data_IF_319085953431
#
_entry.id   IF_319085953431
#
_cell.length_a   1.000
_cell.length_b   1.000
_cell.length_c   1.000
_cell.angle_alpha   90.00
_cell.angle_beta   90.00
_cell.angle_gamma   90.00
#
_symmetry.space_group_name_H-M   'P 1'
#
loop_
_entity.id
_entity.type
_entity.pdbx_description
1 polymer ?
#
# COMPACT_ATOMS: atom_id res chain seq x y z
N UNK A 1 64.04 -61.79 53.39
CA UNK A 1 64.06 -60.19 53.20
C UNK A 1 64.20 -59.72 51.67
N UNK A 2 63.86 -60.63 50.59
CA UNK A 2 63.91 -60.30 49.45
C UNK A 2 62.69 -60.09 48.74
N UNK A 3 61.36 -60.36 49.67
CA UNK A 3 60.26 -60.49 48.34
C UNK A 3 59.37 -59.02 49.37
N UNK A 4 59.83 -58.48 49.96
CA UNK A 4 58.96 -57.47 50.48
C UNK A 4 59.37 -55.88 49.54
N UNK A 5 60.14 -55.98 48.97
CA UNK A 5 61.01 -54.59 48.14
C UNK A 5 60.25 -55.22 46.80
N UNK A 6 59.91 -55.97 45.80
CA UNK A 6 59.50 -56.10 44.79
C UNK A 6 58.09 -55.88 44.72
N UNK A 7 57.15 -56.04 45.90
CA UNK A 7 55.78 -55.74 45.64
C UNK A 7 55.38 -53.99 46.13
N UNK A 8 56.67 -53.08 47.05
CA UNK A 8 56.07 -51.91 46.59
C UNK A 8 56.55 -51.11 45.47
N UNK A 9 57.46 -51.80 44.26
CA UNK A 9 57.74 -51.01 43.47
C UNK A 9 56.88 -51.00 41.98
N UNK A 10 56.07 -52.24 42.08
CA UNK A 10 54.61 -52.84 41.51
C UNK A 10 53.47 -51.90 41.56
N UNK A 11 53.03 -51.54 43.16
CA UNK A 11 52.45 -50.92 43.82
C UNK A 11 52.41 -49.06 42.93
N UNK A 12 53.63 -48.21 43.32
CA UNK A 12 54.03 -47.12 42.68
C UNK A 12 53.73 -47.00 41.45
N UNK A 13 54.36 -48.02 40.38
CA UNK A 13 54.29 -47.54 38.60
C UNK A 13 52.97 -47.85 38.86
N UNK A 14 52.17 -48.87 39.38
CA UNK A 14 50.60 -48.68 38.84
C UNK A 14 49.32 -47.53 39.17
N UNK A 15 49.99 -46.97 40.39
CA UNK A 15 49.08 -45.72 40.57
C UNK A 15 49.53 -44.01 39.48
N UNK A 16 50.83 -44.43 39.26
CA UNK A 16 51.57 -43.00 38.77
C UNK A 16 50.52 -43.74 37.09
N UNK A 17 50.64 -44.30 36.41
CA UNK A 17 49.88 -45.13 35.36
C UNK A 17 48.68 -44.39 35.67
N UNK A 18 47.47 -44.61 36.07
CA UNK A 18 46.24 -44.42 36.67
C UNK A 18 46.16 -43.10 36.72
N UNK A 19 46.60 -42.29 37.29
CA UNK A 19 46.85 -40.51 37.45
C UNK A 19 47.36 -39.67 36.02
N UNK A 20 48.09 -40.50 35.16
CA UNK A 20 48.16 -40.06 34.08
C UNK A 20 46.91 -40.24 33.40
N UNK A 21 46.33 -41.09 33.02
CA UNK A 21 45.52 -41.46 32.02
C UNK A 21 43.85 -40.70 32.73
N UNK A 22 44.07 -40.75 33.96
CA UNK A 22 43.17 -39.64 34.31
C UNK A 22 42.71 -38.28 33.83
N UNK A 23 44.23 -37.86 33.59
CA UNK A 23 44.32 -36.55 33.67
C UNK A 23 44.55 -36.15 31.81
N UNK A 24 45.12 -37.24 31.33
CA UNK A 24 44.57 -36.75 29.58
C UNK A 24 42.87 -36.89 29.62
N UNK A 25 42.32 -37.79 29.92
CA UNK A 25 40.90 -37.95 29.87
C UNK A 25 40.15 -36.58 29.99
N UNK A 26 40.85 -35.86 31.40
CA UNK A 26 40.12 -35.09 31.19
C UNK A 26 40.53 -33.60 30.64
N UNK A 27 41.34 -34.05 30.19
CA UNK A 27 42.05 -32.61 29.23
C UNK A 27 41.75 -32.91 27.47
N UNK A 28 41.35 -33.59 27.37
CA UNK A 28 40.43 -33.86 26.04
C UNK A 28 38.85 -33.47 26.49
N UNK A 29 38.43 -33.98 27.36
CA UNK A 29 36.88 -33.55 27.39
C UNK A 29 36.76 -32.00 27.68
N UNK A 30 37.80 -31.25 28.23
CA UNK A 30 38.06 -30.16 28.38
C UNK A 30 37.64 -29.05 27.06
N UNK A 31 38.93 -30.04 26.23
CA UNK A 31 39.07 -29.43 24.97
C UNK A 31 37.81 -29.87 23.52
N UNK A 32 37.50 -30.68 24.19
CA UNK A 32 35.85 -31.04 23.12
C UNK A 32 34.37 -29.89 23.52
N UNK A 33 34.45 -30.03 25.23
CA UNK A 33 33.64 -29.11 25.35
C UNK A 33 33.62 -27.36 24.73
N UNK A 34 34.88 -27.32 24.97
CA UNK A 34 35.28 -25.80 24.99
C UNK A 34 35.56 -25.28 23.26
N UNK A 35 35.16 -26.86 22.06
CA UNK A 35 35.54 -26.13 20.99
C UNK A 35 33.93 -26.22 20.22
N UNK A 36 32.98 -27.35 21.17
CA UNK A 36 31.45 -27.11 20.66
C UNK A 36 30.99 -25.63 21.33
N UNK A 37 31.11 -25.38 22.45
CA UNK A 37 30.85 -23.82 22.84
C UNK A 37 31.33 -22.99 21.73
N UNK A 38 32.60 -22.97 21.57
CA UNK A 38 33.25 -21.82 20.37
C UNK A 38 32.44 -21.96 19.08
N UNK A 39 32.07 -23.04 18.64
CA UNK A 39 31.25 -23.01 17.18
C UNK A 39 29.66 -22.87 17.45
N UNK A 40 28.92 -22.98 18.68
CA UNK A 40 27.96 -22.84 18.82
C UNK A 40 27.79 -21.49 18.75
N UNK A 41 28.49 -20.21 19.41
CA UNK A 41 28.42 -18.85 19.27
C UNK A 41 28.89 -18.48 17.97
N UNK A 42 29.44 -19.17 17.52
CA UNK A 42 30.28 -18.70 16.11
C UNK A 42 28.83 -18.58 14.99
N UNK A 43 28.06 -20.07 15.18
CA UNK A 43 26.87 -20.08 14.51
C UNK A 43 25.98 -19.34 14.91
N UNK A 44 25.60 -18.98 16.39
CA UNK A 44 24.61 -17.77 16.61
C UNK A 44 24.81 -16.48 16.30
N UNK A 45 26.24 -16.30 16.10
CA UNK A 45 26.35 -14.73 16.05
C UNK A 45 26.42 -14.63 14.17
N UNK A 46 26.34 -15.73 13.78
CA UNK A 46 26.35 -15.56 11.82
C UNK A 46 24.99 -15.62 11.11
N UNK A 47 23.92 -16.19 12.10
CA UNK A 47 22.66 -16.32 12.26
C UNK A 47 22.02 -15.08 12.59
N UNK A 48 22.35 -14.27 13.95
CA UNK A 48 21.80 -13.09 14.24
C UNK A 48 22.45 -11.84 13.49
N UNK A 49 23.32 -11.90 12.64
CA UNK A 49 24.14 -11.17 11.29
C UNK A 49 23.26 -11.34 10.16
N UNK A 50 23.27 -12.31 9.28
CA UNK A 50 22.34 -12.71 8.58
C UNK A 50 20.66 -12.07 8.75
N UNK A 51 19.85 -12.73 9.79
CA UNK A 51 18.40 -12.21 10.22
C UNK A 51 18.88 -10.86 9.98
N UNK A 52 19.73 -9.71 10.59
CA UNK A 52 19.78 -8.33 10.62
C UNK A 52 19.90 -7.95 9.34
N UNK A 53 20.48 -8.85 8.41
CA UNK A 53 20.99 -7.74 7.22
C UNK A 53 20.08 -8.17 6.52
N UNK A 54 19.33 -9.04 6.28
CA UNK A 54 17.71 -9.11 5.84
C UNK A 54 16.68 -8.20 5.94
N UNK A 55 16.59 -8.00 7.28
CA UNK A 55 16.05 -6.86 8.02
C UNK A 55 15.98 -5.60 7.26
N UNK A 56 17.31 -5.11 7.14
CA UNK A 56 17.81 -3.72 6.69
C UNK A 56 17.23 -3.95 5.09
N UNK A 57 17.28 -4.62 4.62
CA UNK A 57 17.42 -4.80 2.52
C UNK A 57 16.00 -4.61 2.68
N UNK A 58 15.35 -5.40 3.80
CA UNK A 58 13.75 -5.30 3.22
C UNK A 58 13.28 -4.31 3.42
N UNK A 59 13.63 -2.80 4.71
CA UNK A 59 13.46 -1.91 4.64
C UNK A 59 13.97 -1.07 3.53
N UNK A 60 14.84 -0.90 3.15
CA UNK A 60 15.31 -0.25 1.87
C UNK A 60 14.87 -0.65 1.12
N UNK A 61 14.45 -1.50 0.45
CA UNK A 61 13.47 -2.16 -0.57
C UNK A 61 11.70 -1.11 -0.60
N UNK A 62 11.20 -1.56 0.75
CA UNK A 62 10.12 -0.83 0.72
C UNK A 62 10.30 0.80 1.14
N UNK A 63 11.63 1.73 1.53
CA UNK A 63 11.81 2.40 1.31
C UNK A 63 12.08 3.08 0.06
N UNK A 64 12.34 2.32 -0.88
CA UNK A 64 12.31 2.33 -2.46
C UNK A 64 11.26 2.21 -3.15
N UNK A 65 10.44 1.49 -2.64
CA UNK A 65 8.60 1.23 -3.34
C UNK A 65 7.98 2.26 -3.04
N UNK A 66 8.03 3.24 -1.18
CA UNK A 66 7.38 3.94 -1.02
C UNK A 66 7.68 5.43 -1.62
N UNK A 67 9.06 5.67 -2.24
CA UNK A 67 9.89 6.87 -2.70
C UNK A 67 9.17 6.50 -4.09
N UNK A 68 9.13 5.48 -4.95
CA UNK A 68 8.69 5.48 -6.57
C UNK A 68 7.08 5.19 -6.46
N UNK A 69 6.28 4.92 -5.62
CA UNK A 69 5.04 5.33 -5.34
C UNK A 69 4.53 7.03 -5.30
N UNK A 70 5.57 7.59 -4.55
CA UNK A 70 5.18 9.35 -4.52
C UNK A 70 5.31 10.09 -5.58
N UNK A 71 6.70 9.67 -6.31
CA UNK A 71 7.25 9.97 -7.54
C UNK A 71 5.58 9.89 -8.94
N UNK A 72 5.42 8.69 -9.04
CA UNK A 72 4.45 7.89 -9.73
C UNK A 72 3.08 8.55 -9.96
N UNK A 73 2.72 8.71 -8.67
CA UNK A 73 1.81 9.58 -7.86
C UNK A 73 1.47 10.89 -8.46
N UNK A 74 2.87 11.83 -8.09
CA UNK A 74 2.99 13.33 -8.64
C UNK A 74 2.94 12.93 -10.28
N UNK A 75 3.80 12.13 -10.80
CA UNK A 75 3.13 12.55 -12.12
C UNK A 75 1.64 12.10 -13.04
N UNK A 76 1.23 11.26 -12.57
CA UNK A 76 -0.40 10.86 -12.54
C UNK A 76 -0.96 12.40 -12.30
N UNK A 77 -1.00 13.50 -10.94
CA UNK A 77 -1.38 14.15 -10.61
C UNK A 77 -1.32 15.55 -11.72
N UNK A 78 0.15 15.56 -11.86
CA UNK A 78 0.05 16.73 -12.93
C UNK A 78 -0.03 16.15 -14.40
N UNK A 79 0.08 15.19 -14.96
CA UNK A 79 -1.34 14.40 -16.10
C UNK A 79 -2.11 15.49 -16.09
N UNK A 80 -3.11 15.16 -15.34
CA UNK A 80 -4.19 15.37 -14.47
C UNK A 80 -4.82 16.67 -14.78
N UNK A 81 -3.86 17.67 -14.03
CA UNK A 81 -4.39 19.18 -13.84
C UNK A 81 -3.95 19.80 -15.05
N UNK A 82 -3.11 19.37 -15.86
CA UNK A 82 -2.25 19.71 -16.88
C UNK A 82 -3.75 19.51 -18.68
N UNK A 83 -4.09 17.88 -17.88
CA UNK A 83 -5.38 18.50 -19.04
C UNK A 83 -6.43 19.23 -19.10
N UNK A 84 -7.04 19.87 -19.95
CA UNK A 84 -8.51 20.76 -20.03
C UNK A 84 -9.95 19.97 -20.04
N UNK A 85 -9.56 18.62 -19.87
CA UNK A 85 -11.03 17.49 -20.16
C UNK A 85 -11.80 17.05 -18.57
N UNK A 86 -12.50 17.39 -18.04
CA UNK A 86 -13.64 16.52 -16.86
C UNK A 86 -12.60 15.05 -16.29
N UNK A 87 -12.31 14.43 -15.82
CA UNK A 87 -12.12 13.75 -14.97
C UNK A 87 -12.83 12.34 -15.54
N UNK A 88 -12.33 11.08 -15.56
CA UNK A 88 -13.21 9.70 -15.81
C UNK A 88 -14.17 9.70 -14.69
N UNK A 89 -15.32 8.84 -14.76
CA UNK A 89 -16.32 8.92 -13.72
C UNK A 89 -16.99 9.99 -13.00
N UNK A 90 -17.56 11.26 -13.87
CA UNK A 90 -17.97 12.18 -13.34
C UNK A 90 -18.74 12.34 -14.29
N UNK A 91 -20.34 12.69 -13.44
CA UNK A 91 -21.72 13.26 -14.15
C UNK A 91 -22.05 14.24 -13.38
N UNK A 92 -23.04 14.82 -14.58
CA UNK A 92 -23.81 16.15 -13.92
C UNK A 92 -25.20 15.92 -14.30
N UNK A 93 -25.99 15.46 -12.85
CA UNK A 93 -27.47 15.21 -13.38
C UNK A 93 -27.97 14.19 -13.82
N UNK A 94 -26.75 13.04 -13.70
CA UNK A 94 -26.90 11.65 -14.06
C UNK A 94 -26.05 11.53 -15.61
N UNK A 95 -26.16 12.95 -16.08
CA UNK A 95 -25.22 12.92 -17.74
C UNK A 95 -23.75 12.36 -17.39
N UNK A 96 -23.18 11.51 -18.00
CA UNK A 96 -21.79 11.26 -18.41
C UNK A 96 -21.01 11.96 -18.43
N UNK A 97 -20.11 13.01 -18.46
CA UNK A 97 -19.28 14.22 -18.85
C UNK A 97 -17.65 13.68 -18.74
N UNK A 98 -17.28 12.62 -18.31
CA UNK A 98 -16.23 11.90 -18.12
C UNK A 98 -15.37 12.58 -19.66
N UNK A 99 -14.08 12.69 -19.45
CA UNK A 99 -13.51 13.04 -20.64
C UNK A 99 -13.72 14.02 -21.69
N UNK A 100 -14.64 14.95 -21.48
CA UNK A 100 -15.53 16.28 -22.22
C UNK A 100 -14.40 17.13 -21.59
N UNK A 101 -13.86 18.08 -22.67
CA UNK A 101 -14.09 19.78 -22.39
C UNK A 101 -15.10 20.53 -21.50
N UNK A 102 -14.90 21.56 -21.09
CA UNK A 102 -15.92 22.53 -20.57
C UNK A 102 -16.80 22.80 -21.61
N UNK A 103 -16.59 23.04 -22.91
CA UNK A 103 -17.33 23.41 -23.98
C UNK A 103 -18.70 22.04 -24.71
N UNK A 104 -17.37 21.06 -24.99
CA UNK A 104 -18.27 20.03 -24.97
C UNK A 104 -19.49 19.35 -24.30
N UNK A 105 -18.90 19.73 -22.67
CA UNK A 105 -19.80 19.43 -21.71
C UNK A 105 -21.00 20.38 -21.75
N UNK A 106 -20.72 21.74 -21.65
CA UNK A 106 -22.00 22.34 -21.98
C UNK A 106 -22.65 22.43 -23.09
N UNK A 107 -22.54 21.59 -24.46
CA UNK A 107 -23.32 21.51 -25.60
C UNK A 107 -23.95 20.14 -25.43
N UNK A 108 -23.44 19.38 -24.86
CA UNK A 108 -23.87 18.13 -24.16
C UNK A 108 -25.01 18.34 -23.21
N UNK A 109 -25.06 19.06 -22.50
CA UNK A 109 -25.64 19.34 -21.23
C UNK A 109 -26.88 19.85 -21.90
N UNK A 110 -26.87 20.95 -22.33
CA UNK A 110 -27.57 22.15 -23.44
C UNK A 110 -28.66 21.38 -24.20
N UNK A 111 -28.37 20.35 -25.01
CA UNK A 111 -28.91 19.50 -25.82
C UNK A 111 -29.83 18.41 -25.05
N UNK A 112 -29.30 18.23 -24.07
CA UNK A 112 -30.35 16.91 -23.54
C UNK A 112 -30.97 18.13 -21.99
N UNK A 113 -31.10 18.97 -21.86
CA UNK A 113 -32.13 19.85 -21.22
C UNK A 113 -33.02 20.35 -22.17
N UNK A 114 -32.44 20.79 -23.32
CA UNK A 114 -33.78 21.42 -24.54
C UNK A 114 -35.03 20.07 -25.18
N UNK A 115 -33.96 18.74 -24.92
CA UNK A 115 -34.53 17.62 -24.85
C UNK A 115 -36.14 17.46 -24.14
N UNK A 116 -35.48 17.53 -23.00
CA UNK A 116 -36.14 17.13 -21.64
C UNK A 116 -37.57 18.70 -21.35
N UNK A 117 -36.99 19.86 -22.40
CA UNK A 117 -38.13 21.14 -22.19
C UNK A 117 -39.48 20.84 -22.50
N UNK A 118 -39.17 20.05 -23.86
CA UNK A 118 -39.98 19.61 -24.97
C UNK A 118 -41.19 18.83 -24.53
N UNK A 119 -40.50 17.78 -23.34
CA UNK A 119 -41.24 16.57 -22.96
C UNK A 119 -42.46 17.34 -21.78
N UNK A 120 -43.69 17.23 -21.90
CA UNK A 120 -45.13 17.44 -21.19
C UNK A 120 -45.05 16.14 -20.05
N UNK A 121 -44.74 17.26 -19.09
CA UNK A 121 -45.48 16.22 -17.56
C UNK A 121 -46.79 15.75 -17.24
N UNK A 122 -47.70 14.81 -17.43
CA UNK A 122 -48.09 14.43 -16.57
C UNK A 122 -48.82 14.37 -14.88
N UNK A 123 -49.10 15.20 -14.59
CA UNK A 123 -49.51 15.69 -13.74
C UNK A 123 -50.86 14.82 -12.72
N UNK A 124 -50.83 13.54 -12.17
CA UNK A 124 -51.82 12.70 -11.71
C UNK A 124 -52.53 12.61 -9.99
N UNK A 125 -53.52 13.52 -9.65
CA UNK A 125 -53.92 13.79 -8.60
C UNK A 125 -55.16 13.14 -8.12
N UNK A 126 -55.47 12.18 -7.92
CA UNK A 126 -56.81 10.95 -7.15
C UNK A 126 -57.42 11.48 -9.01
N UNK A 127 -58.93 11.48 -9.27
CA UNK A 127 -59.47 12.44 -10.73
C UNK A 127 -59.27 13.26 -11.36
N UNK A 128 -57.93 14.08 -10.69
CA UNK A 128 -57.22 15.53 -11.44
C UNK A 128 -56.26 14.83 -12.13
N UNK A 129 -56.63 14.88 -13.47
CA UNK A 129 -55.26 14.95 -14.65
C UNK A 129 -55.07 16.20 -14.93
N UNK A 130 -53.60 16.77 -15.30
CA UNK A 130 -53.42 17.69 -16.01
C UNK A 130 -51.90 17.59 -16.20
N UNK A 131 -51.66 18.58 -17.30
CA UNK A 131 -50.26 18.19 -18.53
C UNK A 131 -49.48 19.57 -18.33
N UNK A 132 -48.49 19.43 -17.75
CA UNK A 132 -47.68 20.78 -17.12
C UNK A 132 -46.46 20.32 -18.91
N UNK A 133 -46.14 21.57 -19.78
CA UNK A 133 -45.46 22.18 -20.32
C UNK A 133 -44.23 22.78 -19.21
N UNK A 134 -43.33 22.31 -19.45
CA UNK A 134 -42.06 23.04 -18.22
C UNK A 134 -41.15 23.79 -18.90
N UNK A 135 -41.77 24.22 -20.30
CA UNK A 135 -41.14 25.78 -20.82
C UNK A 135 -41.77 26.58 -20.55
N UNK A 136 -42.87 26.48 -20.00
CA UNK A 136 -43.74 27.59 -19.19
C UNK A 136 -43.58 27.89 -17.87
N UNK A 137 -42.65 27.17 -17.11
CA UNK A 137 -42.04 27.53 -15.72
C UNK A 137 -40.58 28.33 -15.53
N UNK A 138 -40.39 28.75 -16.73
CA UNK A 138 -38.71 29.18 -17.12
C UNK A 138 -38.13 28.67 -16.22
N UNK A 139 -37.42 27.83 -15.94
CA UNK A 139 -36.36 26.58 -15.05
C UNK A 139 -35.24 27.18 -15.78
N UNK A 140 -34.58 27.94 -15.06
CA UNK A 140 -32.94 28.53 -14.89
C UNK A 140 -32.05 27.18 -14.46
N UNK A 141 -31.26 26.60 -14.87
CA UNK A 141 -30.26 25.65 -14.89
C UNK A 141 -28.93 26.43 -14.28
N UNK A 142 -28.41 25.94 -13.31
CA UNK A 142 -27.08 26.79 -13.27
C UNK A 142 -26.37 26.10 -14.05
N UNK A 143 -26.16 25.49 -15.19
CA UNK A 143 -24.85 24.69 -16.08
C UNK A 143 -23.45 25.00 -15.98
N UNK A 144 -23.34 26.27 -15.85
CA UNK A 144 -21.62 26.73 -15.48
C UNK A 144 -21.36 26.63 -14.71
N UNK A 145 -22.19 26.64 -13.64
CA UNK A 145 -21.43 25.91 -12.32
C UNK A 145 -21.12 24.95 -12.08
N UNK A 146 -22.57 23.27 -12.60
CA UNK A 146 -22.17 22.34 -12.60
C UNK A 146 -20.96 21.91 -13.35
N UNK A 147 -20.57 22.44 -14.75
CA UNK A 147 -19.51 22.21 -15.25
C UNK A 147 -18.15 22.52 -14.72
N UNK A 148 -18.62 23.65 -14.14
CA UNK A 148 -17.17 24.43 -13.20
C UNK A 148 -16.91 23.27 -11.97
N UNK A 149 -17.68 22.87 -11.39
CA UNK A 149 -17.63 22.44 -9.93
C UNK A 149 -17.26 20.43 -10.43
N UNK A 150 -17.79 20.30 -12.07
CA UNK A 150 -17.22 18.88 -12.33
C UNK A 150 -16.02 18.92 -12.97
N UNK A 151 -15.54 20.14 -13.37
CA UNK A 151 -14.21 20.08 -13.64
C UNK A 151 -13.04 20.37 -13.05
N UNK A 152 -13.48 21.24 -11.77
CA UNK A 152 -12.40 21.28 -10.80
C UNK A 152 -12.62 19.83 -9.70
N UNK A 153 -13.00 18.68 -10.12
CA UNK A 153 -13.04 17.63 -9.06
C UNK A 153 -11.39 16.96 -9.53
N UNK A 154 -10.71 16.64 -8.22
CA UNK A 154 -9.31 16.56 -8.44
C UNK A 154 -8.56 17.66 -8.74
N UNK A 155 -8.94 18.84 -9.08
CA UNK A 155 -8.44 19.97 -9.09
C UNK A 155 -8.19 20.87 -8.09
N UNK A 156 -8.88 20.69 -7.00
CA UNK A 156 -8.91 21.75 -6.20
C UNK A 156 -8.66 22.16 -4.87
N UNK A 157 -7.31 20.89 -4.66
CA UNK A 157 -6.95 20.44 -3.20
C UNK A 157 -5.09 20.35 -3.60
N UNK A 158 -4.52 19.66 -2.58
CA UNK A 158 -3.39 19.66 -2.46
C UNK A 158 -3.12 18.11 -3.52
N UNK A 159 -1.91 17.89 -4.37
CA UNK A 159 -1.81 16.67 -4.72
C UNK A 159 -2.44 15.84 -4.24
N UNK A 160 -2.23 15.07 -2.50
CA UNK A 160 -2.62 13.89 -2.49
C UNK A 160 -3.78 13.44 -2.57
N UNK A 161 -4.76 14.85 -1.97
CA UNK A 161 -6.50 14.40 -2.53
C UNK A 161 -7.10 14.96 -3.48
N UNK A 162 -6.15 15.47 -4.25
CA UNK A 162 -6.20 15.36 -5.55
C UNK A 162 -6.37 14.00 -6.42
N UNK A 163 -4.99 13.23 -6.23
CA UNK A 163 -5.02 12.01 -6.30
C UNK A 163 -6.45 10.96 -6.02
N UNK A 164 -6.63 11.02 -4.67
CA UNK A 164 -7.61 10.25 -4.11
C UNK A 164 -8.84 11.17 -4.85
N UNK A 165 -9.29 11.74 -5.02
CA UNK A 165 -11.03 12.57 -5.79
C UNK A 165 -10.57 11.64 -7.21
N UNK A 166 -9.90 11.65 -8.16
CA UNK A 166 -9.90 11.41 -9.29
C UNK A 166 -9.97 9.57 -9.48
N UNK A 167 -9.19 8.75 -8.28
CA UNK A 167 -9.12 7.43 -7.68
C UNK A 167 -10.75 7.59 -7.31
N UNK A 168 -11.05 8.03 -6.65
CA UNK A 168 -12.56 7.41 -5.93
C UNK A 168 -13.51 7.86 -6.93
N UNK A 169 -13.57 8.73 -7.98
CA UNK A 169 -14.58 9.05 -9.02
C UNK A 169 -14.27 7.85 -9.64
N UNK A 170 -13.00 7.37 -10.39
CA UNK A 170 -13.05 6.66 -11.59
C UNK A 170 -13.53 4.87 -10.90
N UNK A 171 -13.47 4.69 -9.61
CA UNK A 171 -14.36 3.52 -9.24
C UNK A 171 -15.70 3.80 -8.25
N UNK A 172 -15.99 5.12 -7.87
CA UNK A 172 -17.43 5.16 -7.53
C UNK A 172 -18.36 5.81 -8.16
N UNK A 173 -17.70 6.54 -8.92
CA UNK A 173 -18.38 7.46 -10.26
C UNK A 173 -19.15 9.18 -8.79
N UNK A 174 -18.93 10.18 -9.64
CA UNK A 174 -19.25 11.23 -8.97
C UNK A 174 -20.32 11.90 -9.73
N UNK A 175 -21.69 11.96 -9.08
CA UNK A 175 -22.61 13.19 -9.69
C UNK A 175 -22.61 14.41 -8.82
N UNK A 176 -22.61 15.60 -9.60
CA UNK A 176 -22.92 16.96 -9.43
C UNK A 176 -24.07 17.29 -9.96
N UNK A 177 -25.15 17.74 -8.91
CA UNK A 177 -25.94 18.18 -9.02
C UNK A 177 -25.99 19.76 -9.24
#
# INVERSE_FOLDING_TARGET
MKDSVVKEEKISTSEEIKDEKKNKDKKEEDKKVSKSEQKNKEVEKSKKTKKKRNSILIAIIIGILVILGIVVSTIFALLNIRNDKIVSGVSISGIEVSGLSKEETKGKIEAMYQEKKEEEIDIKYEDFETTLNPTLLEVNYNIDKAIEDAYLVGRKDNIFFNNYDILYTLLCKKNIN
#
